data_IF_971635069721
#
_entry.id   IF_971635069721
#
_cell.length_a   1.000
_cell.length_b   1.000
_cell.length_c   1.000
_cell.angle_alpha   90.00
_cell.angle_beta   90.00
_cell.angle_gamma   90.00
#
_symmetry.space_group_name_H-M   'P 1'
#
loop_
_entity.id
_entity.type
_entity.pdbx_description
1 polymer ?
#
# COMPACT_ATOMS: atom_id res chain seq x y z
N UNK A 1 6.89 1.30 -19.18
CA UNK A 1 8.19 1.57 -19.58
C UNK A 1 8.87 2.31 -19.24
N UNK A 2 8.96 3.60 -19.66
CA UNK A 2 9.95 4.52 -19.35
C UNK A 2 9.66 5.87 -18.42
N UNK A 3 8.52 5.48 -17.49
CA UNK A 3 8.22 6.47 -15.81
C UNK A 3 9.06 5.72 -14.65
N UNK A 4 8.62 3.95 -14.72
CA UNK A 4 9.44 3.22 -14.23
C UNK A 4 10.94 3.86 -13.79
N UNK A 5 11.72 3.63 -14.80
CA UNK A 5 13.21 4.04 -14.89
C UNK A 5 13.58 5.24 -14.63
N UNK A 6 12.81 6.04 -15.33
CA UNK A 6 13.15 7.71 -13.73
C UNK A 6 12.78 7.87 -12.90
N UNK A 7 11.83 7.07 -11.89
CA UNK A 7 11.31 6.78 -10.74
C UNK A 7 12.66 6.10 -10.04
N UNK A 8 13.72 5.70 -10.46
CA UNK A 8 14.70 4.76 -9.96
C UNK A 8 15.47 5.79 -8.71
N UNK A 9 16.20 6.87 -9.07
CA UNK A 9 17.22 7.27 -8.71
C UNK A 9 16.61 8.05 -7.09
N UNK A 10 15.68 8.11 -7.39
CA UNK A 10 15.16 9.32 -6.07
C UNK A 10 14.53 8.28 -5.05
N UNK A 11 14.07 7.14 -5.22
CA UNK A 11 13.33 6.38 -4.19
C UNK A 11 14.07 5.95 -3.76
N UNK A 12 15.95 5.54 -3.93
CA UNK A 12 17.08 5.03 -3.20
C UNK A 12 17.80 6.12 -2.38
N UNK A 13 18.01 6.89 -2.64
CA UNK A 13 18.37 7.96 -1.90
C UNK A 13 18.23 8.47 -0.92
N UNK A 14 17.07 8.90 -0.83
CA UNK A 14 16.77 9.41 0.34
C UNK A 14 16.90 8.80 1.82
N UNK A 15 17.17 7.33 2.16
CA UNK A 15 17.26 6.45 3.00
C UNK A 15 18.76 6.70 3.13
N UNK A 16 19.87 7.03 2.56
CA UNK A 16 21.20 6.81 2.73
C UNK A 16 21.39 8.41 3.32
N UNK A 17 20.97 9.32 3.08
CA UNK A 17 21.17 10.52 4.10
C UNK A 17 20.74 10.56 5.41
N UNK A 18 20.20 10.33 5.54
CA UNK A 18 19.45 10.09 7.37
C UNK A 18 20.50 9.41 8.17
N UNK A 19 21.17 8.73 7.40
CA UNK A 19 22.15 7.64 8.82
C UNK A 19 23.32 7.88 9.40
N UNK A 20 24.04 9.83 9.26
CA UNK A 20 24.64 10.74 9.92
C UNK A 20 24.10 11.30 11.02
N UNK A 21 23.87 10.98 12.33
CA UNK A 21 23.55 12.01 13.42
C UNK A 21 23.80 13.43 13.55
N UNK A 22 24.99 13.31 13.22
CA UNK A 22 25.92 14.70 13.31
C UNK A 22 25.68 15.97 12.41
N UNK A 23 25.49 15.56 11.27
CA UNK A 23 25.21 16.48 9.94
C UNK A 23 24.14 17.07 9.97
N UNK A 24 23.65 18.49 10.08
CA UNK A 24 22.77 19.38 9.57
C UNK A 24 22.16 19.04 7.99
N UNK A 25 21.49 18.16 7.54
CA UNK A 25 21.36 17.72 6.17
C UNK A 25 20.31 18.38 5.79
N UNK A 26 19.29 19.33 6.81
CA UNK A 26 18.17 20.28 6.34
C UNK A 26 18.42 20.84 5.16
N UNK A 27 19.34 21.80 4.70
CA UNK A 27 19.77 22.23 3.90
C UNK A 27 19.89 21.80 2.31
N UNK A 28 19.96 20.42 2.47
CA UNK A 28 20.24 19.27 1.64
C UNK A 28 18.73 18.43 1.48
N UNK A 29 17.92 18.48 2.50
CA UNK A 29 17.08 17.68 2.29
C UNK A 29 15.70 18.95 1.84
N UNK A 30 15.56 19.86 1.84
CA UNK A 30 15.25 21.31 1.32
C UNK A 30 15.22 21.40 -0.03
N UNK A 31 16.90 21.08 -0.11
CA UNK A 31 16.95 21.22 -1.97
C UNK A 31 16.79 19.88 -3.02
N UNK A 32 16.96 18.89 -2.22
CA UNK A 32 15.79 17.59 -2.90
C UNK A 32 14.94 17.62 -3.00
N UNK A 33 13.96 17.91 -1.96
CA UNK A 33 12.38 18.40 -2.20
C UNK A 33 12.48 19.75 -2.99
N UNK A 34 13.01 20.33 -3.36
CA UNK A 34 13.15 21.52 -4.46
C UNK A 34 13.17 20.74 -5.82
N UNK A 35 14.67 19.93 -5.78
CA UNK A 35 14.51 19.01 -6.75
C UNK A 35 13.25 18.16 -7.27
N UNK A 36 12.36 17.62 -6.23
CA UNK A 36 11.27 16.40 -6.56
C UNK A 36 10.31 17.28 -6.90
N UNK A 37 10.23 18.54 -7.08
CA UNK A 37 8.68 19.51 -6.97
C UNK A 37 8.70 19.28 -8.47
N UNK A 38 9.12 19.65 -9.65
CA UNK A 38 8.76 18.94 -10.70
C UNK A 38 8.47 18.16 -11.05
N UNK A 39 8.86 17.40 -10.76
CA UNK A 39 8.49 15.69 -11.00
C UNK A 39 6.97 15.59 -10.09
N UNK A 40 6.92 15.98 -9.14
CA UNK A 40 5.18 16.05 -8.60
C UNK A 40 4.75 16.66 -9.80
N UNK A 41 5.32 18.13 -9.98
CA UNK A 41 4.01 18.51 -10.96
C UNK A 41 3.71 17.71 -12.57
N UNK A 42 5.03 17.55 -12.63
CA UNK A 42 4.72 16.43 -14.17
C UNK A 42 3.74 15.04 -13.59
N UNK A 43 3.82 14.72 -12.77
CA UNK A 43 3.16 13.49 -12.07
C UNK A 43 1.33 14.37 -11.86
N UNK A 44 1.37 15.24 -11.35
CA UNK A 44 -0.13 16.25 -11.58
C UNK A 44 -0.26 16.55 -12.94
N UNK A 45 0.53 16.48 -14.37
CA UNK A 45 0.66 16.50 -15.32
C UNK A 45 -0.08 15.71 -16.49
N UNK A 46 0.40 14.67 -15.70
CA UNK A 46 -0.41 13.18 -16.29
C UNK A 46 -1.64 13.21 -16.38
N UNK A 47 -2.30 12.85 -17.24
CA UNK A 47 -3.29 12.27 -17.27
C UNK A 47 -4.30 11.01 -16.56
N UNK A 48 -3.48 10.60 -15.68
CA UNK A 48 -3.87 9.89 -14.83
C UNK A 48 -5.08 10.56 -14.14
N UNK A 49 -6.33 10.48 -13.89
CA UNK A 49 -7.86 11.18 -13.27
C UNK A 49 -7.71 9.49 -12.17
N UNK A 50 -6.79 10.02 -11.16
CA UNK A 50 -7.12 9.26 -9.85
C UNK A 50 -8.28 10.32 -8.99
N UNK A 51 -9.10 9.32 -8.24
CA UNK A 51 -9.84 9.85 -7.11
C UNK A 51 -8.91 11.15 -6.05
N UNK A 52 -9.73 11.73 -5.65
CA UNK A 52 -9.34 12.74 -4.57
C UNK A 52 -8.96 11.54 -3.75
N UNK A 53 -9.46 10.66 -3.21
CA UNK A 53 -8.93 10.00 -1.53
C UNK A 53 -7.68 8.95 -2.30
N UNK A 54 -7.38 8.29 -3.67
CA UNK A 54 -6.61 8.16 -4.14
C UNK A 54 -5.06 8.50 -3.91
N UNK A 55 -5.29 9.88 -4.51
CA UNK A 55 -4.16 10.60 -4.57
C UNK A 55 -3.70 11.07 -3.00
N UNK A 56 -4.86 11.49 -2.07
CA UNK A 56 -4.27 11.26 -0.42
C UNK A 56 -3.67 10.06 0.21
N UNK A 57 -3.79 9.12 -0.79
CA UNK A 57 -3.24 7.84 0.18
C UNK A 57 -2.10 7.94 -0.58
N UNK A 58 -1.72 7.99 -1.51
CA UNK A 58 -0.82 8.53 -2.27
C UNK A 58 0.28 8.94 -1.48
N UNK A 59 -0.01 10.03 -1.07
CA UNK A 59 0.64 11.28 -0.52
C UNK A 59 1.22 11.01 0.76
N UNK A 60 0.07 10.86 1.68
CA UNK A 60 -0.11 10.02 2.90
C UNK A 60 0.99 9.10 3.15
N UNK A 61 1.02 7.56 2.05
CA UNK A 61 2.05 6.87 2.32
C UNK A 61 3.36 7.60 1.92
N UNK A 62 3.98 8.66 0.90
CA UNK A 62 5.34 9.10 0.85
C UNK A 62 5.53 10.08 2.24
N UNK A 63 4.95 10.40 2.87
CA UNK A 63 4.65 11.72 3.98
C UNK A 63 5.15 10.79 5.03
N UNK A 64 4.43 9.37 5.48
CA UNK A 64 4.55 8.35 6.43
C UNK A 64 6.13 7.68 6.02
N UNK A 65 6.79 7.52 5.09
CA UNK A 65 7.86 7.44 4.82
C UNK A 65 9.08 8.19 5.20
N UNK A 66 8.57 9.40 4.77
CA UNK A 66 9.61 10.37 5.36
C UNK A 66 9.61 10.74 6.34
N UNK A 67 8.85 10.79 6.78
CA UNK A 67 8.08 11.83 8.81
C UNK A 67 7.34 10.34 9.55
N UNK A 68 7.04 9.65 8.61
CA UNK A 68 6.34 8.66 9.82
C UNK A 68 6.91 7.85 11.57
N UNK A 69 8.48 7.93 11.17
CA UNK A 69 9.38 7.62 12.53
C UNK A 69 9.16 8.64 13.42
N UNK A 70 9.03 9.46 13.09
CA UNK A 70 8.97 10.37 14.71
C UNK A 70 7.73 10.64 15.20
N UNK A 71 6.36 9.84 14.05
CA UNK A 71 5.55 9.34 15.13
C UNK A 71 5.31 7.90 15.54
N UNK A 72 6.33 7.52 15.09
CA UNK A 72 6.76 5.76 15.98
C UNK A 72 5.74 4.85 14.59
N UNK A 73 6.36 5.02 13.15
CA UNK A 73 5.50 4.47 12.30
C UNK A 73 6.76 3.86 11.53
N UNK A 74 6.69 2.91 11.17
CA UNK A 74 7.30 2.35 10.20
C UNK A 74 6.62 1.24 9.30
N UNK A 75 7.58 1.21 7.62
CA UNK A 75 7.05 0.42 7.06
C UNK A 75 7.73 -0.94 6.91
N UNK A 76 7.00 -1.81 7.06
CA UNK A 76 7.66 -3.34 7.19
C UNK A 76 7.12 -4.25 5.58
N UNK A 77 8.60 -3.93 4.60
CA UNK A 77 8.57 -4.09 3.08
C UNK A 77 8.11 -5.78 3.43
N UNK A 78 8.66 -6.18 4.12
CA UNK A 78 8.55 -7.87 4.54
C UNK A 78 7.47 -8.32 4.46
N UNK A 79 6.43 -7.86 5.29
CA UNK A 79 5.07 -7.93 5.83
C UNK A 79 4.47 -7.61 4.66
N UNK A 80 4.46 -6.49 4.11
CA UNK A 80 3.61 -6.31 2.89
C UNK A 80 4.04 -6.87 1.93
N UNK A 81 5.02 -7.32 1.39
CA UNK A 81 5.18 -8.33 0.45
C UNK A 81 4.46 -9.79 0.87
N UNK A 82 4.73 -10.63 1.85
CA UNK A 82 3.93 -11.52 2.26
C UNK A 82 2.48 -11.09 1.93
N UNK A 83 1.74 -10.26 2.49
CA UNK A 83 0.41 -9.62 2.32
C UNK A 83 -0.11 -9.88 0.86
N UNK A 84 0.64 -9.34 -0.35
CA UNK A 84 0.83 -8.76 -1.86
C UNK A 84 0.88 -10.55 -1.97
N UNK A 85 2.17 -11.37 -1.66
CA UNK A 85 2.47 -12.78 -2.49
C UNK A 85 1.02 -13.15 -2.25
N UNK A 86 0.84 -13.73 -0.42
CA UNK A 86 -0.61 -14.20 -0.56
C UNK A 86 -1.55 -15.10 -1.47
N UNK A 87 -2.07 -13.50 -1.95
CA UNK A 87 -3.05 -13.52 -2.99
C UNK A 87 -2.71 -14.20 -4.20
N UNK A 88 -1.44 -14.65 -4.59
CA UNK A 88 -0.87 -15.57 -5.63
C UNK A 88 -1.54 -17.06 -4.99
N UNK A 89 -1.37 -17.18 -3.98
CA UNK A 89 -1.84 -18.57 -3.32
C UNK A 89 -3.53 -18.96 -3.57
N UNK A 90 -3.86 -17.99 -3.49
CA UNK A 90 -5.76 -17.89 -3.94
C UNK A 90 -5.26 -18.54 -5.45
N UNK A 91 -6.70 -18.82 -5.33
CA UNK A 91 -7.41 -18.99 -6.85
C UNK A 91 -8.44 -18.76 -7.10
N UNK A 92 -9.03 -17.76 -8.52
CA UNK A 92 -9.78 -17.61 -9.13
C UNK A 92 -10.78 -18.62 -9.10
N UNK A 93 -12.39 -18.25 -8.74
CA UNK A 93 -13.67 -19.76 -8.41
C UNK A 93 -14.46 -19.70 -9.43
N UNK A 94 -14.32 -18.46 -10.48
CA UNK A 94 -15.62 -18.42 -11.40
C UNK A 94 -14.52 -17.91 -12.93
N UNK A 95 -15.87 -18.18 -14.00
CA UNK A 95 -15.60 -17.71 -15.26
C UNK A 95 -14.40 -18.43 -15.92
N UNK A 96 -13.34 -18.10 -16.75
CA UNK A 96 -12.81 -18.17 -18.09
C UNK A 96 -11.09 -18.49 -17.32
N UNK A 97 -11.27 -18.13 -15.84
CA UNK A 97 -9.78 -17.85 -15.34
C UNK A 97 -9.96 -18.69 -13.49
N UNK A 98 -11.02 -19.28 -13.66
CA UNK A 98 -11.19 -20.49 -13.08
C UNK A 98 -9.96 -21.42 -12.95
N UNK A 99 -9.38 -21.61 -11.72
CA UNK A 99 -8.56 -22.48 -11.39
C UNK A 99 -7.02 -21.78 -11.43
N UNK A 100 -6.79 -20.55 -11.75
CA UNK A 100 -5.57 -19.74 -12.02
C UNK A 100 -5.54 -19.13 -11.11
N UNK A 101 -4.19 -19.15 -10.63
CA UNK A 101 -3.85 -18.05 -9.22
C UNK A 101 -3.92 -16.21 -9.51
N UNK A 102 -4.71 -16.13 -8.49
CA UNK A 102 -4.86 -14.40 -8.40
C UNK A 102 -4.25 -13.62 -8.70
N UNK A 103 -3.53 -12.96 -9.80
CA UNK A 103 -2.54 -12.00 -9.38
C UNK A 103 -3.58 -10.64 -9.27
N UNK A 104 -2.84 -9.80 -8.58
CA UNK A 104 -3.25 -8.65 -8.46
C UNK A 104 -2.89 -7.21 -8.91
N UNK A 105 -4.14 -6.36 -9.45
CA UNK A 105 -3.24 -5.30 -9.67
C UNK A 105 -2.37 -4.33 -9.38
N UNK A 106 -1.24 -3.80 -9.86
CA UNK A 106 -0.76 -2.41 -9.04
C UNK A 106 -1.77 -1.61 -7.55
N UNK A 107 -2.83 -1.21 -8.26
CA UNK A 107 -3.42 -0.72 -7.30
C UNK A 107 -3.63 -1.26 -5.94
N UNK A 108 -4.47 -2.70 -6.42
CA UNK A 108 -4.41 -3.41 -5.13
C UNK A 108 -3.40 -4.11 -4.37
N UNK A 109 -1.99 -4.28 -5.12
CA UNK A 109 -0.84 -4.56 -4.92
C UNK A 109 -0.50 -2.99 -3.43
N UNK A 110 -0.82 -2.04 -4.00
CA UNK A 110 -0.35 -0.63 -3.36
C UNK A 110 -1.29 -0.39 -2.29
N UNK A 111 -2.71 -0.81 -1.95
CA UNK A 111 -4.01 -1.44 -0.88
C UNK A 111 -3.26 -2.30 -0.23
N UNK A 112 -3.03 -3.54 -0.11
CA UNK A 112 -2.64 -4.47 0.61
C UNK A 112 -1.33 -3.96 1.26
N UNK A 113 -0.45 -3.68 0.43
CA UNK A 113 0.72 -3.19 1.38
C UNK A 113 0.60 -2.40 1.87
N UNK A 114 -0.01 -1.16 2.05
CA UNK A 114 -0.44 -0.11 2.61
C UNK A 114 -0.82 -0.47 3.98
N UNK A 115 -2.18 -1.49 3.86
CA UNK A 115 -2.88 -2.04 4.73
C UNK A 115 -1.89 -3.00 5.60
N UNK A 116 -1.33 -3.77 5.18
CA UNK A 116 -0.42 -4.85 6.28
C UNK A 116 0.75 -4.82 6.92
N UNK A 117 1.66 -3.95 5.83
CA UNK A 117 2.92 -3.31 5.57
C UNK A 117 3.10 -1.86 6.82
N UNK A 118 2.54 -1.09 7.16
CA UNK A 118 2.48 -0.09 7.81
C UNK A 118 2.24 -0.84 9.47
N UNK A 119 2.67 0.06 10.28
CA UNK A 119 3.24 -0.30 11.67
C UNK A 119 3.34 0.20 12.67
N UNK A 120 3.05 0.49 13.66
CA UNK A 120 3.06 1.33 15.39
C UNK A 120 4.96 0.38 15.43
N UNK A 121 5.15 1.77 17.06
CA UNK A 121 6.26 0.61 17.65
C UNK A 121 5.96 -0.04 18.57
N UNK A 122 5.13 -0.65 18.57
CA UNK A 122 4.72 -1.31 19.38
C UNK A 122 4.25 -2.49 18.52
N UNK A 123 4.96 -3.00 16.97
CA UNK A 123 4.00 -3.63 16.17
C UNK A 123 2.71 -4.31 15.55
N UNK A 124 1.61 -3.37 16.36
CA UNK A 124 0.81 -3.85 15.94
C UNK A 124 0.58 -2.22 14.55
N UNK A 125 -0.59 -3.45 13.56
CA UNK A 125 -0.35 -2.41 12.36
C UNK A 125 -1.51 -1.00 12.43
N UNK A 126 -0.66 0.29 11.73
CA UNK A 126 -1.53 1.46 11.76
C UNK A 126 -2.82 1.45 11.74
N UNK A 127 -3.02 0.80 10.42
CA UNK A 127 -4.56 0.97 10.04
C UNK A 127 -5.43 -0.11 10.53
N UNK A 128 -6.04 -0.11 11.55
CA UNK A 128 -7.14 -0.68 12.33
C UNK A 128 -8.42 -1.00 11.20
N UNK A 129 -8.54 0.00 10.19
CA UNK A 129 -10.16 0.31 9.26
C UNK A 129 -9.24 1.07 7.85
N UNK A 130 -10.00 0.19 6.99
CA UNK A 130 -9.69 1.21 5.58
C UNK A 130 -10.95 1.30 4.65
N UNK A 131 -11.09 2.30 3.87
CA UNK A 131 -11.92 2.51 2.80
C UNK A 131 -11.77 2.06 1.60
N UNK A 132 -12.32 1.49 0.78
CA UNK A 132 -12.17 1.35 -0.44
C UNK A 132 -13.33 1.35 -1.67
N UNK A 133 -13.15 2.50 -2.29
CA UNK A 133 -14.32 2.82 -2.99
C UNK A 133 -13.73 2.65 -4.81
N UNK A 134 -14.80 1.41 -5.40
CA UNK A 134 -14.14 1.09 -6.75
C UNK A 134 -15.40 0.50 -7.54
N UNK A 135 -15.37 0.80 -8.49
CA UNK A 135 -16.47 0.58 -9.85
C UNK A 135 -16.50 -0.56 -9.79
N UNK A 136 -17.61 -0.97 -10.09
CA UNK A 136 -18.31 -2.03 -10.74
C UNK A 136 -17.15 -3.19 -11.40
N UNK A 137 -16.99 -4.24 -11.73
CA UNK A 137 -16.20 -5.40 -11.88
C UNK A 137 -14.59 -5.26 -11.92
N UNK A 138 -13.63 -4.19 -10.88
CA UNK A 138 -12.27 -4.27 -10.41
C UNK A 138 -12.09 -5.39 -9.31
N UNK A 139 -12.64 -6.36 -8.99
CA UNK A 139 -12.41 -7.50 -8.23
C UNK A 139 -12.93 -7.12 -7.09
N UNK A 140 -13.26 -6.13 -6.05
CA UNK A 140 -13.45 -5.42 -5.03
C UNK A 140 -13.15 -6.74 -3.84
N UNK A 141 -14.51 -7.87 -4.32
CA UNK A 141 -15.01 -8.96 -3.75
C UNK A 141 -14.32 -9.44 -3.25
N UNK A 142 -13.29 -10.12 -4.66
CA UNK A 142 -11.86 -11.01 -4.28
C UNK A 142 -10.98 -10.21 -3.87
N UNK A 143 -10.48 -8.80 -3.74
CA UNK A 143 -9.42 -7.97 -2.81
C UNK A 143 -10.32 -8.41 -1.33
N UNK A 144 -11.72 -7.86 -1.39
CA UNK A 144 -12.15 -8.38 0.08
C UNK A 144 -12.23 -9.86 0.77
N UNK A 145 -12.24 -10.72 -0.05
CA UNK A 145 -12.16 -11.85 0.51
C UNK A 145 -10.82 -12.75 0.86
N UNK A 146 -9.68 -12.02 -0.07
CA UNK A 146 -8.43 -12.34 0.05
C UNK A 146 -7.91 -11.35 1.70
N UNK A 147 -8.19 -10.56 1.49
CA UNK A 147 -8.03 -9.71 2.76
C UNK A 147 -8.80 -10.22 4.28
N UNK A 148 -9.86 -11.01 4.28
CA UNK A 148 -10.00 -11.77 5.30
C UNK A 148 -9.64 -13.32 5.54
N UNK A 149 -9.41 -13.89 4.73
CA UNK A 149 -8.45 -15.34 4.53
C UNK A 149 -7.39 -14.97 5.06
N UNK A 150 -6.39 -13.58 4.68
CA UNK A 150 -5.08 -13.39 5.22
C UNK A 150 -5.38 -13.22 6.54
N UNK A 151 -6.27 -12.35 6.96
CA UNK A 151 -6.37 -11.96 8.39
C UNK A 151 -6.62 -13.45 9.36
N UNK A 152 -7.72 -14.32 8.52
CA UNK A 152 -7.99 -15.89 9.23
C UNK A 152 -6.29 -16.56 9.56
N UNK A 153 -5.74 -16.41 8.58
CA UNK A 153 -4.85 -17.19 8.73
C UNK A 153 -3.47 -16.66 8.59
N UNK A 154 -3.16 -15.76 9.00
CA UNK A 154 -1.41 -15.36 9.00
C UNK A 154 -1.38 -14.08 9.93
N UNK A 155 -2.54 -13.57 11.01
CA UNK A 155 -2.06 -12.38 11.50
C UNK A 155 -1.94 -12.96 12.65
N UNK A 156 -1.78 -13.65 12.84
CA UNK A 156 -1.21 -14.68 14.45
C UNK A 156 -2.10 -14.99 15.09
N UNK A 157 -3.34 -14.10 15.05
CA UNK A 157 -4.21 -14.09 16.12
C UNK A 157 -5.09 -15.79 16.49
N UNK A 158 -5.03 -16.16 17.96
CA UNK A 158 -5.43 -17.11 18.20
C UNK A 158 -6.95 -17.07 18.41
N UNK A 159 -7.66 -18.05 17.35
CA UNK A 159 -9.09 -18.04 17.11
C UNK A 159 -9.54 -17.16 16.90
N UNK A 160 -8.93 -16.09 15.71
CA UNK A 160 -9.26 -15.21 14.76
C UNK A 160 -10.74 -15.08 14.24
N UNK A 161 -11.81 -14.54 14.84
CA UNK A 161 -12.85 -14.53 13.76
C UNK A 161 -13.19 -12.92 12.61
N UNK A 162 -13.39 -13.74 11.24
CA UNK A 162 -13.76 -12.65 10.61
C UNK A 162 -15.19 -12.59 9.82
N UNK A 163 -15.46 -11.09 9.86
CA UNK A 163 -16.99 -11.47 10.15
C UNK A 163 -17.16 -10.68 8.32
N UNK A 164 -18.10 -10.66 7.79
CA UNK A 164 -18.70 -10.32 6.49
C UNK A 164 -19.66 -9.52 6.75
N UNK A 165 -20.23 -8.47 5.95
CA UNK A 165 -21.40 -7.87 5.86
C UNK A 165 -21.89 -7.56 4.78
N UNK A 166 -23.09 -7.49 4.73
CA UNK A 166 -23.77 -6.65 3.13
C UNK A 166 -24.94 -6.81 3.28
N UNK A 167 -25.78 -5.81 2.68
CA UNK A 167 -27.07 -5.59 3.22
C UNK A 167 -27.81 -6.71 2.46
N UNK A 168 -28.03 -7.41 1.48
CA UNK A 168 -28.12 -8.51 1.64
C UNK A 168 -27.62 -9.78 1.78
N UNK A 169 -28.73 -11.07 2.57
CA UNK A 169 -27.39 -11.95 3.05
C UNK A 169 -26.68 -13.09 1.98
N UNK A 170 -27.40 -13.20 1.10
CA UNK A 170 -27.02 -13.62 -0.11
C UNK A 170 -25.98 -13.19 -0.72
N UNK A 171 -25.70 -11.88 0.11
CA UNK A 171 -24.23 -11.04 -1.03
C UNK A 171 -23.23 -10.92 0.38
N UNK A 172 -23.39 -11.23 1.73
CA UNK A 172 -22.31 -11.68 2.95
C UNK A 172 -21.86 -12.54 2.67
#
# INVERSE_FOLDING_TARGET
>A
AAVQEKLRPIVLRIGTLKKDKDTDHSAQIAALERAAEPLRAQLRALPMRVGRYTWLACERHLHDLEEGAARGLWFDEKRANVAVKFFSLLTHNKGQWAGKPLTLEPWQQFFIACLFGWKRANGTRRFRESYLEVARKNGKSTVGSGVCLELLVLDGEAGAEVYTAATKKEQA
#
